data_IF_557399404432
#
_entry.id   IF_557399404432
#
_cell.length_a   1.000
_cell.length_b   1.000
_cell.length_c   1.000
_cell.angle_alpha   90.00
_cell.angle_beta   90.00
_cell.angle_gamma   90.00
#
_symmetry.space_group_name_H-M   'P 1'
#
loop_
_entity.id
_entity.type
_entity.pdbx_description
1 polymer ?
#
# COMPACT_ATOMS: atom_id res chain seq x y z
N UNK A 1 -65.09 -31.10 -17.70
CA UNK A 1 -64.26 -30.60 -18.36
C UNK A 1 -64.79 -29.60 -19.60
N UNK A 2 -64.37 -28.51 -18.69
CA UNK A 2 -63.24 -27.64 -19.24
C UNK A 2 -63.10 -26.54 -17.92
N UNK A 3 -61.98 -26.74 -17.58
CA UNK A 3 -61.74 -25.60 -15.93
C UNK A 3 -61.02 -24.65 -16.42
N UNK A 4 -61.53 -23.07 -16.64
CA UNK A 4 -61.17 -21.63 -17.10
C UNK A 4 -60.33 -21.35 -15.85
N UNK A 5 -59.54 -20.92 -16.02
CA UNK A 5 -57.99 -20.79 -15.50
C UNK A 5 -58.32 -19.53 -15.17
N UNK A 6 -58.73 -18.85 -14.31
CA UNK A 6 -58.88 -17.17 -13.87
C UNK A 6 -57.36 -16.98 -13.68
N UNK A 7 -56.83 -16.41 -14.66
CA UNK A 7 -55.39 -15.65 -14.11
C UNK A 7 -55.73 -14.26 -13.12
N UNK A 8 -55.43 -14.58 -12.16
CA UNK A 8 -55.59 -13.59 -11.34
C UNK A 8 -54.15 -12.53 -11.35
N UNK A 9 -54.96 -11.24 -11.87
CA UNK A 9 -54.10 -9.94 -11.60
C UNK A 9 -53.33 -9.59 -11.00
N UNK A 10 -51.98 -10.25 -11.11
CA UNK A 10 -50.91 -9.61 -9.97
C UNK A 10 -50.34 -8.20 -10.33
N UNK A 11 -50.98 -7.04 -9.72
CA UNK A 11 -50.11 -6.39 -9.86
C UNK A 11 -48.36 -6.47 -9.79
N UNK A 12 -48.39 -5.82 -10.87
CA UNK A 12 -46.82 -5.43 -11.04
C UNK A 12 -46.04 -4.23 -9.92
N UNK A 13 -46.12 -4.29 -8.64
CA UNK A 13 -45.42 -3.69 -7.91
C UNK A 13 -44.31 -2.94 -7.93
N UNK A 14 -43.73 -1.93 -8.33
CA UNK A 14 -42.64 -1.00 -8.70
C UNK A 14 -41.34 -1.50 -7.51
N UNK A 15 -40.40 -2.14 -7.58
CA UNK A 15 -39.41 -1.84 -6.70
C UNK A 15 -39.22 -0.98 -5.90
N UNK A 16 -39.41 -0.49 -4.88
CA UNK A 16 -39.07 0.78 -4.07
C UNK A 16 -37.32 0.25 -4.25
N UNK A 17 -37.14 1.50 -4.72
CA UNK A 17 -35.64 1.82 -4.28
C UNK A 17 -35.06 2.11 -3.02
N UNK A 18 -35.38 1.07 -2.29
CA UNK A 18 -34.38 1.46 -1.27
C UNK A 18 -33.04 3.02 -1.01
N UNK A 19 -33.10 4.03 -0.95
CA UNK A 19 -31.80 4.82 -1.23
C UNK A 19 -30.85 4.29 -0.38
N UNK A 20 -29.78 4.04 -1.36
CA UNK A 20 -28.62 4.01 -0.43
C UNK A 20 -28.34 5.19 -0.22
N UNK A 21 -28.40 5.35 1.40
CA UNK A 21 -27.79 6.53 1.97
C UNK A 21 -26.45 5.65 1.83
N UNK A 22 -25.65 6.88 1.40
CA UNK A 22 -23.74 7.02 1.02
C UNK A 22 -23.59 7.18 2.62
N UNK A 23 -23.72 5.92 3.48
CA UNK A 23 -22.55 5.85 4.09
C UNK A 23 -21.56 6.20 3.54
N UNK A 24 -21.14 7.64 3.66
CA UNK A 24 -19.54 7.70 3.64
C UNK A 24 -18.86 6.90 4.53
N UNK A 25 -18.88 5.44 4.75
CA UNK A 25 -17.52 5.45 5.46
C UNK A 25 -16.63 6.16 5.31
N UNK A 26 -16.23 7.01 5.94
CA UNK A 26 -15.28 7.45 6.06
C UNK A 26 -13.86 6.32 6.48
N UNK A 27 -13.12 6.32 6.02
CA UNK A 27 -12.30 5.31 6.17
C UNK A 27 -11.36 5.61 7.32
N UNK A 28 -12.03 5.49 8.29
CA UNK A 28 -10.85 5.95 10.01
C UNK A 28 -10.24 4.46 9.89
N UNK A 29 -9.78 3.87 8.56
CA UNK A 29 -8.25 2.91 8.70
C UNK A 29 -7.57 3.45 9.19
N UNK A 30 -6.99 3.25 10.17
CA UNK A 30 -5.58 3.81 11.01
C UNK A 30 -5.25 5.21 10.38
N UNK A 31 -5.20 6.05 11.38
CA UNK A 31 -3.94 7.17 11.49
C UNK A 31 -2.57 6.66 11.91
N UNK A 32 -2.02 6.20 10.75
CA UNK A 32 -1.02 5.68 10.77
C UNK A 32 -0.42 6.90 10.00
N UNK A 33 0.69 7.71 11.70
CA UNK A 33 0.92 8.80 10.76
C UNK A 33 2.07 8.66 9.50
N UNK A 34 2.03 9.30 8.87
CA UNK A 34 3.14 9.15 7.86
C UNK A 34 4.49 9.35 8.62
N UNK A 35 4.74 10.04 9.51
CA UNK A 35 6.36 9.52 10.38
C UNK A 35 6.19 8.13 10.33
N UNK A 36 5.22 7.68 11.14
CA UNK A 36 5.26 6.18 11.65
C UNK A 36 5.66 5.39 10.53
N UNK A 37 5.04 5.53 9.42
CA UNK A 37 4.96 4.66 8.29
C UNK A 37 6.51 5.23 7.20
N UNK A 38 6.75 6.55 7.64
CA UNK A 38 8.52 6.61 7.02
C UNK A 38 9.02 6.05 7.69
N UNK A 39 9.29 6.08 9.16
CA UNK A 39 10.05 5.36 10.06
C UNK A 39 10.15 3.86 9.52
N UNK A 40 8.81 2.69 9.18
CA UNK A 40 8.64 1.24 9.02
C UNK A 40 9.80 1.30 7.89
N UNK A 41 9.81 2.14 7.00
CA UNK A 41 10.31 2.45 5.38
C UNK A 41 11.90 2.63 5.73
N UNK A 42 11.88 2.99 6.69
CA UNK A 42 13.03 3.42 6.99
C UNK A 42 14.07 1.91 7.99
N UNK A 43 13.37 1.37 8.51
CA UNK A 43 13.78 0.33 9.52
C UNK A 43 13.65 -0.72 8.12
N UNK A 44 13.07 -0.87 7.29
CA UNK A 44 12.54 -2.07 6.51
C UNK A 44 14.02 -1.74 5.21
N UNK A 45 14.70 -0.92 4.92
CA UNK A 45 16.21 -0.60 4.35
C UNK A 45 17.03 -0.73 5.07
N UNK A 46 17.26 -0.48 6.85
CA UNK A 46 18.17 -0.78 7.15
C UNK A 46 18.31 -2.46 7.38
N UNK A 47 16.79 -3.15 7.71
CA UNK A 47 17.07 -4.63 7.29
C UNK A 47 17.69 -5.36 6.02
N UNK A 48 17.21 -4.52 4.46
CA UNK A 48 17.52 -5.34 3.66
C UNK A 48 18.94 -4.93 3.25
N UNK A 49 20.21 -3.54 3.82
CA UNK A 49 21.56 -3.51 3.78
C UNK A 49 21.34 -4.85 4.78
N UNK A 50 21.37 -5.07 6.06
CA UNK A 50 22.12 -6.24 6.72
C UNK A 50 21.85 -7.86 5.98
N UNK A 51 20.38 -7.25 5.28
CA UNK A 51 19.66 -9.06 4.49
C UNK A 51 21.49 -9.07 3.64
N UNK A 52 21.23 -8.26 3.00
CA UNK A 52 22.41 -7.70 1.41
C UNK A 52 23.84 -8.34 2.17
N UNK A 53 24.50 -7.83 3.48
CA UNK A 53 25.47 -7.96 4.10
C UNK A 53 26.04 -9.70 4.11
N UNK A 54 24.77 -10.21 4.73
CA UNK A 54 24.76 -11.57 5.33
C UNK A 54 24.75 -12.58 3.87
N UNK A 55 23.72 -12.03 2.50
CA UNK A 55 24.20 -13.14 1.86
C UNK A 55 25.19 -12.91 1.12
N UNK A 56 26.12 -11.42 0.97
CA UNK A 56 27.58 -11.39 0.82
C UNK A 56 28.23 -12.51 1.67
N UNK A 57 28.21 -12.57 2.60
CA UNK A 57 29.03 -13.88 3.73
C UNK A 57 28.41 -14.75 3.46
N UNK A 58 26.86 -14.89 2.79
CA UNK A 58 27.31 -16.35 3.02
C UNK A 58 27.91 -16.72 1.13
N UNK A 59 27.79 -16.14 0.51
CA UNK A 59 28.42 -16.08 -1.03
C UNK A 59 30.04 -16.27 -0.61
N UNK A 60 30.93 -15.50 0.37
CA UNK A 60 31.86 -15.92 0.49
C UNK A 60 31.95 -17.05 1.21
N UNK A 61 31.48 -17.65 2.20
CA UNK A 61 31.54 -19.12 2.65
C UNK A 61 30.82 -20.10 1.48
N UNK A 62 30.28 -19.70 0.43
CA UNK A 62 29.71 -20.72 -0.62
C UNK A 62 28.47 -21.85 -0.10
N UNK A 63 27.46 -20.74 0.60
CA UNK A 63 26.28 -21.24 0.99
C UNK A 63 25.10 -20.57 0.06
N UNK A 64 25.59 -19.96 -0.75
CA UNK A 64 24.34 -19.11 -1.38
C UNK A 64 25.52 -18.40 -3.20
N UNK A 65 24.50 -18.62 -4.26
CA UNK A 65 24.89 -18.13 -5.74
C UNK A 65 25.30 -16.99 -5.14
N UNK A 66 26.40 -16.78 -6.67
CA UNK A 66 26.93 -15.06 -6.73
C UNK A 66 24.87 -14.40 -7.09
N UNK A 67 24.61 -15.10 -7.95
CA UNK A 67 23.13 -14.27 -8.47
C UNK A 67 22.28 -13.63 -7.01
N UNK A 68 22.61 -14.67 -6.03
CA UNK A 68 21.50 -13.91 -4.81
C UNK A 68 22.32 -12.79 -4.20
N UNK A 69 23.70 -13.11 -4.30
CA UNK A 69 24.06 -12.05 -3.38
C UNK A 69 23.89 -10.83 -4.05
N UNK A 70 24.18 -10.77 -5.22
CA UNK A 70 24.51 -9.37 -6.65
C UNK A 70 23.06 -9.15 -6.48
N UNK A 71 21.11 -9.64 -6.33
CA UNK A 71 19.99 -9.39 -6.42
C UNK A 71 20.25 -8.62 -4.72
N UNK A 72 20.39 -9.30 -4.07
CA UNK A 72 20.23 -8.24 -2.68
C UNK A 72 21.11 -7.14 -2.36
N UNK A 73 22.05 -6.99 -3.25
CA UNK A 73 23.21 -5.91 -2.89
C UNK A 73 22.54 -5.03 -3.88
N UNK A 74 21.60 -5.18 -5.56
CA UNK A 74 20.94 -4.35 -6.07
C UNK A 74 20.02 -3.47 -5.38
N UNK A 75 19.07 -4.55 -4.30
CA UNK A 75 17.55 -4.27 -4.07
C UNK A 75 17.76 -3.38 -3.24
N UNK A 76 19.09 -3.38 -1.96
CA UNK A 76 19.59 -2.67 -1.16
C UNK A 76 19.84 -1.25 -1.43
N UNK A 77 20.85 -1.40 -2.99
CA UNK A 77 21.33 -0.10 -3.65
C UNK A 77 20.09 0.72 -3.98
N UNK A 78 19.00 0.00 -4.38
CA UNK A 78 17.83 0.68 -5.08
C UNK A 78 16.68 1.17 -3.73
N UNK A 79 17.04 0.64 -2.76
CA UNK A 79 16.05 0.88 -1.84
C UNK A 79 16.46 2.30 -1.09
N UNK A 80 17.73 2.45 -0.68
CA UNK A 80 18.86 3.61 -0.22
C UNK A 80 18.55 4.89 -1.41
N UNK A 81 18.75 4.29 -2.22
CA UNK A 81 18.31 5.36 -3.58
C UNK A 81 17.20 6.18 -3.25
N UNK A 82 16.09 5.48 -3.38
CA UNK A 82 14.89 5.68 -3.05
C UNK A 82 14.58 6.65 -1.73
N UNK A 83 15.13 5.74 -0.80
CA UNK A 83 14.69 6.50 0.64
C UNK A 83 15.40 7.76 0.40
N UNK A 84 16.45 8.49 -0.25
CA UNK A 84 17.23 9.30 -0.31
C UNK A 84 16.44 10.95 -1.14
N UNK A 85 15.30 10.53 -2.28
CA UNK A 85 14.81 10.81 -3.16
C UNK A 85 13.31 11.16 -1.56
N UNK A 86 12.85 10.21 -1.17
CA UNK A 86 11.81 10.39 -0.18
C UNK A 86 12.11 11.26 0.59
N UNK A 87 13.65 11.51 1.18
CA UNK A 87 14.19 12.27 2.11
C UNK A 87 14.15 13.96 1.84
N UNK A 88 14.20 13.80 0.41
CA UNK A 88 14.30 15.16 0.00
C UNK A 88 12.88 15.79 -0.64
N UNK A 89 12.28 14.91 -0.84
CA UNK A 89 10.85 15.10 -0.92
C UNK A 89 9.87 15.62 0.07
N UNK A 90 9.92 14.82 1.11
CA UNK A 90 9.87 15.32 2.44
C UNK A 90 10.15 16.78 3.13
N UNK A 91 11.70 17.24 2.73
CA UNK A 91 12.29 18.42 3.13
C UNK A 91 11.55 19.69 2.00
N UNK A 92 11.68 19.30 0.65
CA UNK A 92 10.86 20.22 0.06
C UNK A 92 9.83 20.12 1.03
N UNK A 93 8.31 19.69 0.73
CA UNK A 93 7.09 19.51 1.16
C UNK A 93 7.05 20.16 2.66
N UNK A 94 8.45 20.48 3.17
CA UNK A 94 7.92 21.01 4.51
C UNK A 94 8.62 22.17 4.38
N UNK A 95 9.69 22.91 3.32
CA UNK A 95 10.36 24.13 2.94
C UNK A 95 8.78 25.04 2.38
N UNK A 96 7.77 24.22 1.55
CA UNK A 96 6.75 24.69 1.28
C UNK A 96 5.58 24.97 1.73
N UNK A 97 5.56 24.33 2.91
CA UNK A 97 4.60 24.50 4.15
C UNK A 97 4.99 25.89 4.49
N UNK A 98 6.53 26.29 4.75
CA UNK A 98 6.49 27.33 5.14
C UNK A 98 6.25 28.85 4.21
N UNK A 99 6.84 28.58 2.94
CA UNK A 99 6.65 29.26 1.85
C UNK A 99 5.18 29.85 2.06
N UNK A 100 4.08 29.03 2.15
CA UNK A 100 2.58 29.37 2.18
C UNK A 100 1.93 29.99 3.18
N UNK A 101 2.62 29.97 4.53
CA UNK A 101 2.49 30.73 5.28
C UNK A 101 3.09 31.87 5.86
N UNK A 102 3.68 32.61 4.15
CA UNK A 102 3.62 34.11 5.34
C UNK A 102 3.29 34.84 3.79
#
# INVERSE_FOLDING_TARGET
MIQNLTIGAQAVQPLAMKPVAAESEVVSGSKQSFGSYLQDALNQVAEQEQYSKDMNNKFVLGEVNIDEALISSQQALLSLQLTTQVRNKVIEAYQEIMRTQI
#
